data_IF_336002865243
#
_entry.id   IF_336002865243
#
_cell.length_a   1.000
_cell.length_b   1.000
_cell.length_c   1.000
_cell.angle_alpha   90.00
_cell.angle_beta   90.00
_cell.angle_gamma   90.00
#
_symmetry.space_group_name_H-M   'P 1'
#
loop_
_entity.id
_entity.type
_entity.pdbx_description
1 polymer ?
#
# COMPACT_ATOMS: atom_id res chain seq x y z
N UNK A 1 50.08 28.79 -25.49
CA UNK A 1 49.84 27.14 -24.98
C UNK A 1 48.99 27.28 -23.77
N UNK A 2 47.53 27.04 -24.48
CA UNK A 2 46.45 27.05 -23.45
C UNK A 2 46.09 25.97 -23.02
N UNK A 3 46.33 25.83 -21.29
CA UNK A 3 46.18 24.42 -20.31
C UNK A 3 44.01 24.84 -20.23
N UNK A 4 43.84 23.78 -20.88
CA UNK A 4 42.52 23.07 -20.49
C UNK A 4 42.60 22.35 -19.80
N UNK A 5 41.90 22.20 -18.33
CA UNK A 5 41.71 21.47 -17.19
C UNK A 5 40.28 21.10 -17.42
N UNK A 6 39.86 19.46 -17.79
CA UNK A 6 38.33 19.03 -17.88
C UNK A 6 38.26 18.50 -16.68
N UNK A 7 37.64 19.33 -15.73
CA UNK A 7 37.01 18.55 -14.09
C UNK A 7 35.96 17.75 -14.84
N UNK A 8 36.43 16.10 -14.52
CA UNK A 8 35.21 15.75 -14.60
C UNK A 8 34.82 15.20 -13.20
N UNK A 9 33.12 15.96 -13.24
CA UNK A 9 31.94 15.89 -12.53
C UNK A 9 31.46 14.29 -12.02
N UNK A 10 32.28 13.70 -11.57
CA UNK A 10 31.53 12.15 -10.94
C UNK A 10 30.43 12.21 -10.23
N UNK A 11 29.31 12.32 -11.02
CA UNK A 11 27.96 12.30 -10.32
C UNK A 11 27.65 10.80 -9.69
N UNK A 12 27.71 10.57 -8.43
CA UNK A 12 27.48 9.34 -7.93
C UNK A 12 25.84 9.16 -7.72
N UNK A 13 24.89 8.84 -8.39
CA UNK A 13 24.40 8.43 -8.21
C UNK A 13 24.15 7.43 -7.33
N UNK A 14 23.32 7.76 -5.73
CA UNK A 14 22.99 6.82 -4.27
C UNK A 14 21.68 6.17 -5.22
N UNK A 15 21.61 5.18 -5.80
CA UNK A 15 19.94 4.73 -5.88
C UNK A 15 19.58 4.30 -4.26
N UNK A 16 18.64 5.52 -3.78
CA UNK A 16 17.71 4.97 -2.68
C UNK A 16 17.27 3.95 -3.17
N UNK A 17 17.25 2.27 -2.50
CA UNK A 17 16.20 1.57 -2.22
C UNK A 17 15.23 1.52 -1.59
N UNK A 18 13.80 2.27 -2.74
CA UNK A 18 13.11 2.29 -2.09
C UNK A 18 11.75 1.36 -1.76
N UNK A 19 12.14 0.77 -0.94
CA UNK A 19 11.04 0.13 -0.78
C UNK A 19 9.75 0.24 -1.19
N UNK A 20 9.15 -0.33 -2.41
CA UNK A 20 8.12 0.13 -3.11
C UNK A 20 7.12 -0.92 -2.48
N UNK A 21 5.81 0.31 -2.11
CA UNK A 21 4.83 -0.31 -1.49
C UNK A 21 3.92 -0.95 -2.69
N UNK A 22 3.66 -2.07 -2.48
CA UNK A 22 3.41 -3.29 -3.39
C UNK A 22 1.72 -3.11 -3.69
N UNK A 23 1.15 -2.95 -4.36
CA UNK A 23 -0.28 -2.70 -4.58
C UNK A 23 -0.52 -3.75 -5.55
N UNK A 24 -1.82 -4.87 -5.55
CA UNK A 24 -2.32 -5.81 -6.40
C UNK A 24 -4.19 -6.04 -6.18
N UNK A 25 -4.61 -6.17 -7.46
CA UNK A 25 -6.02 -5.58 -7.40
C UNK A 25 -6.70 -6.88 -8.03
N UNK A 26 -7.36 -7.47 -7.38
CA UNK A 26 -8.24 -8.55 -8.73
C UNK A 26 -9.44 -8.45 -8.66
N UNK A 27 -10.74 -8.66 -9.82
CA UNK A 27 -11.93 -8.53 -9.90
C UNK A 27 -12.67 -9.55 -10.58
N UNK A 28 -13.85 -9.85 -10.01
CA UNK A 28 -14.51 -10.74 -11.15
C UNK A 28 -14.99 -10.06 -12.59
N UNK A 29 -14.89 -9.85 -13.58
CA UNK A 29 -14.62 -9.56 -14.77
C UNK A 29 -16.96 -10.05 -15.21
N UNK A 30 -17.47 -10.90 -14.33
CA UNK A 30 -18.32 -11.02 -14.52
C UNK A 30 -19.47 -10.56 -13.84
N UNK A 31 -19.11 -9.70 -12.56
CA UNK A 31 -19.66 -9.00 -12.11
C UNK A 31 -20.38 -7.34 -12.61
N UNK A 32 -21.59 -7.37 -12.41
CA UNK A 32 -21.93 -6.13 -12.66
C UNK A 32 -22.09 -4.50 -12.03
N UNK A 33 -20.55 -4.19 -12.33
CA UNK A 33 -20.10 -3.33 -11.88
C UNK A 33 -20.75 -1.59 -11.87
N UNK A 34 -21.10 -1.80 -13.33
CA UNK A 34 -22.03 -0.55 -13.39
C UNK A 34 -23.36 -0.29 -12.82
N UNK A 35 -24.18 -1.25 -12.43
CA UNK A 35 -25.23 -1.28 -11.86
C UNK A 35 -25.07 -1.03 -10.04
N UNK A 36 -23.96 -1.04 -9.92
CA UNK A 36 -23.93 -1.01 -7.68
C UNK A 36 -23.43 0.74 -7.90
N UNK A 37 -24.33 1.32 -7.14
CA UNK A 37 -25.25 2.20 -6.75
C UNK A 37 -24.83 2.69 -4.96
N UNK A 38 -24.75 1.55 -4.58
CA UNK A 38 -24.59 1.72 -3.05
C UNK A 38 -24.12 0.51 -2.00
N UNK A 39 -23.64 0.61 -1.11
CA UNK A 39 -22.30 -0.34 -0.62
C UNK A 39 -22.99 -0.09 1.03
N UNK A 40 -22.51 -1.25 1.91
CA UNK A 40 -23.01 -0.91 3.57
C UNK A 40 -21.18 -1.54 4.15
N UNK A 41 -21.46 -0.97 5.12
CA UNK A 41 -19.46 -1.55 5.78
C UNK A 41 -20.44 -2.89 6.43
N UNK A 42 -18.96 -4.18 6.29
CA UNK A 42 -19.22 -5.31 7.07
C UNK A 42 -17.97 -5.37 7.57
N UNK A 43 -18.32 -6.21 9.18
CA UNK A 43 -17.01 -6.36 9.98
C UNK A 43 -15.74 -6.75 9.30
N UNK A 44 -14.94 -6.73 9.09
CA UNK A 44 -13.25 -7.12 9.00
C UNK A 44 -12.26 -7.33 9.75
N UNK A 45 -11.17 -7.39 9.52
CA UNK A 45 -9.74 -7.66 10.84
C UNK A 45 -9.12 -5.60 10.86
N UNK A 46 -9.80 -5.42 12.18
CA UNK A 46 -9.82 -3.69 12.48
C UNK A 46 -8.04 -3.61 12.41
N UNK A 47 -7.99 -2.00 12.09
CA UNK A 47 -6.93 -1.95 12.68
C UNK A 47 -6.19 -1.94 13.69
N UNK A 48 -5.18 -1.94 14.50
CA UNK A 48 -4.17 -2.16 15.92
C UNK A 48 -4.78 -0.69 16.34
N UNK A 49 -4.99 0.05 15.85
CA UNK A 49 -5.48 1.63 16.31
C UNK A 49 -6.88 2.48 15.76
N UNK A 50 -7.64 1.79 16.71
CA UNK A 50 -8.75 2.54 16.25
C UNK A 50 -8.98 4.02 15.61
N UNK A 51 -8.04 4.59 15.87
CA UNK A 51 -7.78 6.03 15.09
C UNK A 51 -7.68 5.76 13.50
N UNK A 52 -6.82 4.80 13.51
CA UNK A 52 -6.40 4.49 11.85
C UNK A 52 -7.17 3.81 11.32
N UNK A 53 -8.11 2.70 11.88
CA UNK A 53 -9.66 2.23 11.29
C UNK A 53 -10.72 3.43 10.65
N UNK A 54 -10.90 4.47 11.58
CA UNK A 54 -11.49 5.66 11.37
C UNK A 54 -10.84 6.42 10.18
N UNK A 55 -9.90 6.76 10.12
CA UNK A 55 -9.21 7.45 8.97
C UNK A 55 -9.11 6.39 7.68
N UNK A 56 -9.05 5.06 7.78
CA UNK A 56 -9.56 3.83 6.49
C UNK A 56 -10.66 4.28 6.51
N UNK A 57 -11.65 3.93 7.11
CA UNK A 57 -13.37 3.76 6.65
C UNK A 57 -13.55 5.31 5.89
N UNK A 58 -12.94 6.41 6.28
CA UNK A 58 -13.25 7.63 5.80
C UNK A 58 -12.59 7.97 4.47
N UNK A 59 -11.40 7.63 4.28
CA UNK A 59 -10.76 7.60 3.34
C UNK A 59 -11.26 6.62 2.35
N UNK A 60 -11.45 5.33 2.19
CA UNK A 60 -12.45 4.58 1.57
C UNK A 60 -14.16 5.26 1.25
N UNK A 61 -14.76 5.50 1.58
CA UNK A 61 -15.99 6.53 1.71
C UNK A 61 -16.03 7.69 0.85
N UNK A 62 -15.11 8.02 1.44
CA UNK A 62 -14.54 9.54 -0.06
C UNK A 62 -14.28 8.89 -1.53
N UNK A 63 -13.60 7.80 -1.62
CA UNK A 63 -13.71 7.30 -2.94
C UNK A 63 -14.62 7.07 -3.29
N UNK A 64 -15.25 6.03 -2.81
CA UNK A 64 -16.65 5.32 -3.30
C UNK A 64 -17.33 6.53 -3.60
N UNK A 65 -17.72 7.26 -3.00
CA UNK A 65 -18.55 8.69 -3.24
C UNK A 65 -18.28 9.40 -4.24
N UNK A 66 -16.75 9.94 -4.16
CA UNK A 66 -16.26 9.92 -5.90
C UNK A 66 -16.53 9.05 -7.53
N UNK A 67 -17.13 7.78 -6.66
CA UNK A 67 -17.53 7.13 -7.85
C UNK A 67 -19.19 7.05 -7.88
N UNK A 68 -19.83 7.81 -7.17
CA UNK A 68 -21.08 7.83 -7.12
C UNK A 68 -21.81 6.87 -6.41
N UNK A 69 -20.70 6.08 -5.60
CA UNK A 69 -21.69 4.83 -4.62
C UNK A 69 -21.75 5.86 -3.62
N UNK A 70 -23.46 5.26 -2.63
CA UNK A 70 -23.60 5.88 -1.22
C UNK A 70 -23.90 4.95 -0.68
N UNK A 71 -23.62 5.54 0.77
CA UNK A 71 -23.53 4.38 1.72
C UNK A 71 -25.50 3.97 1.53
N UNK A 72 -25.56 2.65 1.87
CA UNK A 72 -27.18 2.37 2.34
C UNK A 72 -27.03 0.88 3.28
N UNK A 73 -27.27 1.16 4.42
CA UNK A 73 -27.36 -0.04 5.22
C UNK A 73 -28.31 -0.96 5.29
N UNK A 74 -29.63 -0.62 4.56
CA UNK A 74 -30.33 -1.68 4.55
C UNK A 74 -30.57 -2.37 3.38
N UNK A 75 -30.25 -1.92 2.38
CA UNK A 75 -30.34 -2.46 0.82
C UNK A 75 -29.51 -2.22 0.13
N UNK A 76 -27.73 -2.39 0.54
CA UNK A 76 -26.60 -2.38 -0.20
C UNK A 76 -26.38 -3.31 -1.55
N UNK A 77 -25.68 -2.60 -2.43
CA UNK A 77 -25.61 -3.16 -3.80
C UNK A 77 -24.19 -4.42 -3.36
N UNK A 78 -23.46 -3.83 -2.75
CA UNK A 78 -22.22 -4.15 -2.42
C UNK A 78 -22.02 -3.70 -0.84
N UNK A 79 -21.41 -5.20 -0.12
CA UNK A 79 -20.66 -4.96 1.08
C UNK A 79 -19.12 -5.13 0.68
N UNK A 80 -18.74 -4.09 2.13
CA UNK A 80 -17.16 -3.47 1.56
C UNK A 80 -16.30 -3.83 3.18
N UNK A 81 -15.77 -4.55 3.30
CA UNK A 81 -14.95 -4.82 4.05
C UNK A 81 -13.45 -4.63 4.42
N UNK A 82 -13.08 -4.45 5.01
CA UNK A 82 -11.20 -4.21 5.55
C UNK A 82 -10.48 -5.11 6.48
N UNK A 83 -9.67 -5.48 6.03
CA UNK A 83 -8.44 -6.45 6.88
C UNK A 83 -7.13 -5.45 6.83
N UNK A 84 -6.50 -5.08 8.07
CA UNK A 84 -5.45 -4.59 8.76
C UNK A 84 -5.05 -5.84 9.29
N UNK A 85 -3.62 -6.17 8.58
CA UNK A 85 -2.82 -7.03 9.99
C UNK A 85 -1.40 -6.57 9.71
N UNK A 86 -0.39 -7.30 10.65
CA UNK A 86 1.03 -6.45 10.83
C UNK A 86 1.75 -8.04 10.99
N UNK A 87 2.72 -7.53 10.36
CA UNK A 87 3.95 -8.49 10.79
C UNK A 87 5.23 -8.05 10.76
N UNK A 88 6.20 -8.45 11.70
CA UNK A 88 7.41 -8.23 11.95
C UNK A 88 8.66 -8.74 11.17
N UNK A 89 9.26 -7.95 10.66
CA UNK A 89 10.10 -8.96 9.72
C UNK A 89 11.43 -8.17 10.13
N UNK A 90 12.64 -9.11 10.67
CA UNK A 90 14.35 -9.03 10.79
C UNK A 90 14.80 -8.54 10.37
N UNK A 91 15.81 -8.36 9.81
CA UNK A 91 16.72 -8.25 8.75
C UNK A 91 18.33 -8.13 9.64
N UNK A 92 19.00 -8.64 9.19
CA UNK A 92 20.59 -8.68 9.59
C UNK A 92 21.32 -7.86 8.74
N UNK A 93 21.57 -6.69 9.05
CA UNK A 93 22.75 -5.83 8.39
C UNK A 93 23.97 -5.62 9.00
N UNK A 94 24.84 -6.73 8.14
CA UNK A 94 26.21 -6.51 8.16
C UNK A 94 26.50 -5.00 7.57
N UNK A 95 27.06 -4.44 8.47
CA UNK A 95 28.52 -3.75 8.12
C UNK A 95 29.61 -3.46 8.47
N UNK A 96 30.50 -4.25 7.29
CA UNK A 96 32.37 -4.36 7.99
C UNK A 96 32.69 -3.62 6.56
N UNK A 97 33.67 -2.79 6.93
CA UNK A 97 34.63 -2.48 6.00
C UNK A 97 35.77 -3.43 5.55
N UNK A 98 35.62 -4.15 5.01
CA UNK A 98 36.62 -5.16 4.48
C UNK A 98 38.09 -4.29 3.74
N UNK A 99 39.07 -4.07 4.82
CA UNK A 99 40.46 -3.95 3.45
C UNK A 99 40.57 -5.18 3.24
N UNK A 100 41.34 -5.66 1.63
CA UNK A 100 41.33 -6.25 1.28
C UNK A 100 42.34 -7.87 2.08
N UNK A 101 42.41 -8.93 1.41
CA UNK A 101 42.96 -9.90 2.28
C UNK A 101 44.26 -9.25 2.70
N UNK A 102 45.42 -8.68 2.03
CA UNK A 102 46.37 -8.26 2.48
C UNK A 102 46.43 -7.12 4.20
N UNK A 103 45.58 -6.64 4.33
CA UNK A 103 45.99 -5.85 5.59
C UNK A 103 45.16 -6.72 7.15
N UNK A 104 45.02 -7.88 7.40
CA UNK A 104 44.54 -8.83 8.73
C UNK A 104 43.31 -7.84 9.19
N UNK A 105 42.12 -8.44 9.18
CA UNK A 105 41.61 -8.27 10.35
C UNK A 105 40.10 -6.95 9.42
N UNK A 106 39.10 -7.27 9.33
CA UNK A 106 37.65 -6.08 8.92
C UNK A 106 37.06 -6.85 10.37
N UNK A 107 36.87 -5.44 10.80
CA UNK A 107 35.95 -5.71 12.20
C UNK A 107 34.30 -5.60 11.59
N UNK A 108 33.64 -6.26 11.16
CA UNK A 108 32.51 -6.58 11.13
C UNK A 108 31.39 -6.36 12.17
N UNK A 109 30.37 -5.55 12.57
CA UNK A 109 29.01 -5.36 13.35
C UNK A 109 27.87 -6.05 12.44
N UNK A 110 27.53 -6.92 12.90
CA UNK A 110 25.99 -7.03 12.46
C UNK A 110 25.28 -7.11 13.52
N UNK A 111 23.71 -6.17 13.15
CA UNK A 111 22.77 -5.36 13.78
C UNK A 111 21.84 -6.10 13.28
N UNK A 112 21.03 -5.90 14.10
CA UNK A 112 19.56 -6.83 13.55
C UNK A 112 18.53 -5.89 13.83
N UNK A 113 17.60 -5.63 12.41
CA UNK A 113 16.93 -4.62 12.52
C UNK A 113 15.45 -4.63 12.38
N UNK A 114 14.52 -4.45 13.06
CA UNK A 114 13.06 -5.27 13.55
C UNK A 114 12.31 -4.09 12.60
N UNK A 115 11.57 -4.74 11.46
CA UNK A 115 10.71 -3.57 10.89
C UNK A 115 9.25 -4.59 11.08
N UNK A 116 8.07 -3.24 11.08
CA UNK A 116 6.81 -3.65 10.53
C UNK A 116 5.77 -3.66 9.50
N UNK A 117 6.04 -4.67 8.44
CA UNK A 117 5.07 -4.79 7.93
C UNK A 117 3.99 -4.81 7.64
N UNK A 118 3.22 -3.74 7.14
CA UNK A 118 1.72 -3.62 7.25
C UNK A 118 1.01 -4.10 5.90
N UNK A 119 -0.42 -5.05 5.80
CA UNK A 119 -1.00 -5.06 5.03
C UNK A 119 -2.62 -4.86 5.37
N UNK A 120 -3.08 -4.14 3.94
CA UNK A 120 -3.90 -3.78 4.51
C UNK A 120 -5.14 -4.35 3.05
N UNK A 121 -6.13 -4.97 3.25
CA UNK A 121 -7.21 -5.65 1.99
C UNK A 121 -8.18 -4.78 2.36
N UNK A 122 -8.81 -4.75 1.08
CA UNK A 122 -10.11 -3.89 0.63
C UNK A 122 -10.77 -5.25 -0.45
N UNK A 123 -11.93 -5.48 0.32
CA UNK A 123 -12.50 -6.32 -0.05
C UNK A 123 -14.01 -5.90 -0.74
N UNK A 124 -14.44 -6.08 -1.68
CA UNK A 124 -16.15 -5.86 -2.15
C UNK A 124 -16.21 -7.14 -2.33
N UNK A 125 -18.37 -7.65 -1.85
CA UNK A 125 -18.96 -8.43 -1.84
C UNK A 125 -20.32 -8.27 -2.75
N UNK A 126 -20.60 -8.84 -3.66
CA UNK A 126 -22.01 -8.90 -4.29
C UNK A 126 -23.00 -9.15 -3.16
N UNK A 127 -23.95 -7.93 -2.78
CA UNK A 127 -25.00 -8.07 -1.61
C UNK A 127 -25.95 -8.99 -2.23
N UNK A 128 -26.31 -9.47 -3.40
CA UNK A 128 -27.53 -10.57 -3.50
C UNK A 128 -26.48 -11.52 -3.20
N UNK A 129 -25.37 -12.26 -4.39
CA UNK A 129 -25.13 -13.73 -4.34
C UNK A 129 -23.70 -13.99 -3.29
N UNK A 130 -23.49 -12.79 -2.45
CA UNK A 130 -22.49 -13.08 -1.44
C UNK A 130 -20.84 -13.93 -1.97
N UNK A 131 -21.04 -13.14 -3.17
CA UNK A 131 -19.58 -13.51 -3.70
C UNK A 131 -18.42 -12.44 -3.80
N UNK A 132 -17.41 -12.58 -3.45
CA UNK A 132 -16.54 -11.29 -3.86
C UNK A 132 -16.34 -11.09 -5.17
N UNK A 133 -16.74 -9.76 -5.36
CA UNK A 133 -15.98 -9.21 -6.42
C UNK A 133 -15.05 -8.39 -6.94
N UNK A 134 -14.87 -8.08 -6.01
CA UNK A 134 -13.54 -7.16 -6.29
C UNK A 134 -12.32 -7.58 -4.87
N UNK A 135 -11.08 -7.36 -5.12
CA UNK A 135 -10.08 -7.45 -4.18
C UNK A 135 -8.98 -6.63 -4.45
N UNK A 136 -8.47 -5.62 -3.21
CA UNK A 136 -7.27 -4.71 -3.36
C UNK A 136 -6.58 -5.13 -1.82
N UNK A 137 -4.86 -4.90 -2.57
CA UNK A 137 -4.28 -5.23 -1.57
C UNK A 137 -3.14 -4.90 -1.33
N UNK A 138 -2.47 -4.26 -0.18
CA UNK A 138 -1.40 -3.27 -0.36
C UNK A 138 -0.59 -3.81 0.75
N UNK A 139 0.99 -3.33 0.21
CA UNK A 139 1.65 -4.11 1.84
C UNK A 139 2.73 -3.21 1.84
N UNK A 140 3.10 -2.53 2.82
CA UNK A 140 4.45 -1.91 3.44
C UNK A 140 4.91 -1.20 4.55
N UNK A 141 6.34 -1.30 4.97
CA UNK A 141 6.60 -1.44 5.86
C UNK A 141 6.16 -0.27 6.45
N UNK A 142 5.78 -0.48 7.63
CA UNK A 142 5.25 0.92 8.88
C UNK A 142 6.67 1.74 9.07
N UNK A 143 5.93 2.67 9.11
CA UNK A 143 6.90 4.17 9.60
C UNK A 143 6.44 3.96 11.32
N UNK A 144 7.43 4.99 11.97
CA UNK A 144 7.21 5.36 13.30
C UNK A 144 6.63 6.82 13.36
N UNK A 145 6.58 7.27 12.40
CA UNK A 145 5.83 8.80 12.02
C UNK A 145 4.11 8.23 11.61
N UNK A 146 3.04 8.25 12.29
CA UNK A 146 1.57 7.73 12.21
C UNK A 146 1.38 8.86 11.12
N UNK A 147 1.81 9.81 10.87
CA UNK A 147 1.39 10.91 9.37
C UNK A 147 1.75 9.87 8.01
N UNK A 148 3.21 9.28 8.44
CA UNK A 148 3.80 9.14 7.03
C UNK A 148 2.90 7.59 6.81
N UNK A 149 2.32 7.12 7.95
CA UNK A 149 1.47 5.95 7.69
C UNK A 149 -0.16 6.10 7.22
N UNK A 150 -0.32 7.04 7.02
CA UNK A 150 -1.65 7.80 6.51
C UNK A 150 -1.45 8.22 5.46
N UNK A 151 0.02 9.17 4.56
CA UNK A 151 0.07 8.79 3.67
C UNK A 151 0.39 7.68 2.59
N UNK A 152 1.38 6.58 3.23
CA UNK A 152 1.31 5.28 2.74
C UNK A 152 0.19 4.87 2.00
N UNK A 153 -0.70 4.81 3.44
CA UNK A 153 -2.33 4.42 3.15
C UNK A 153 -3.03 4.87 2.02
N UNK A 154 -3.47 6.31 2.37
CA UNK A 154 -4.46 6.95 1.16
C UNK A 154 -3.19 6.56 -0.42
N UNK A 155 -2.03 6.75 -0.47
CA UNK A 155 -1.01 6.30 -1.91
C UNK A 155 -1.43 5.05 -2.32
N UNK A 156 -1.74 4.07 -1.15
CA UNK A 156 -1.98 2.50 -1.36
C UNK A 156 -3.70 2.51 -2.09
N UNK A 157 -4.50 3.54 -1.39
CA UNK A 157 -5.94 3.37 -1.68
C UNK A 157 -6.30 4.10 -3.06
N UNK A 158 -5.11 5.38 -3.27
CA UNK A 158 -5.25 5.48 -4.33
C UNK A 158 -5.36 5.03 -5.81
N UNK A 159 -4.21 3.67 -5.84
CA UNK A 159 -3.29 2.77 -6.68
C UNK A 159 -4.37 2.01 -6.30
N UNK A 160 -4.89 0.77 -5.36
CA UNK A 160 -6.03 0.27 -5.54
C UNK A 160 -7.31 0.97 -6.25
N UNK A 161 -7.56 1.61 -5.81
CA UNK A 161 -9.10 2.32 -6.21
C UNK A 161 -8.86 2.81 -8.09
N UNK A 162 -7.70 3.26 -8.52
CA UNK A 162 -7.57 3.46 -9.91
C UNK A 162 -7.36 2.26 -10.74
N UNK A 163 -7.94 1.50 -10.31
CA UNK A 163 -8.12 -0.26 -11.04
C UNK A 163 -9.57 -0.14 -10.89
N UNK A 164 -10.31 0.05 -9.64
CA UNK A 164 -11.62 -0.05 -9.18
C UNK A 164 -12.83 -0.11 -10.20
N UNK A 165 -13.47 -1.13 -11.56
CA UNK A 165 -14.42 -0.81 -12.25
C UNK A 165 -15.16 -0.09 -12.48
N UNK A 166 -15.74 0.45 -11.11
CA UNK A 166 -16.82 1.21 -10.51
C UNK A 166 -16.21 2.77 -10.74
N UNK A 167 -17.44 3.76 -11.64
CA UNK A 167 -16.95 5.46 -12.11
C UNK A 167 -15.38 5.51 -12.86
N UNK A 168 -14.84 3.99 -13.69
CA UNK A 168 -13.71 4.84 -14.70
C UNK A 168 -14.82 5.06 -15.29
N UNK A 169 -14.53 6.54 -16.60
CA UNK A 169 -15.01 6.87 -17.21
C UNK A 169 -14.29 5.82 -18.38
N UNK A 170 -15.27 4.93 -19.85
CA UNK A 170 -14.31 3.99 -20.56
C UNK A 170 -13.75 5.21 -21.08
N UNK A 171 -12.34 5.21 -21.14
CA UNK A 171 -11.70 6.13 -21.99
C UNK A 171 -11.75 5.07 -23.42
N UNK A 172 -12.72 5.50 -24.46
CA UNK A 172 -12.87 4.99 -25.22
C UNK A 172 -11.81 5.32 -26.42
#
# INVERSE_FOLDING_TARGET
MKNTILAAVAVVLTAAVVYAQKVTVDSDPAAPFGGYKTYAWVAGTAAPNPLNEDRLHASVDARLSARGLGMNTTTPDVYVTTHVTTKERQELIASGFGYGPWLGGGYGTTSVQTYIDGTLVVDFYDAKTKKMVWRGVATATASDKPTKNAEKMNKALDKMFAKFPIGAQATR
#
